data_IF_633595884858
#
_entry.id   IF_633595884858
#
_cell.length_a   1.000
_cell.length_b   1.000
_cell.length_c   1.000
_cell.angle_alpha   90.00
_cell.angle_beta   90.00
_cell.angle_gamma   90.00
#
_symmetry.space_group_name_H-M   'P 1'
#
loop_
_entity.id
_entity.type
_entity.pdbx_description
1 polymer ?
#
# COMPACT_ATOMS: atom_id res chain seq x y z
N UNK A 1 5.61 -9.70 26.79
CA UNK A 1 4.82 -9.72 26.00
C UNK A 1 5.26 -10.45 24.53
N UNK A 2 5.04 -11.71 24.52
CA UNK A 2 5.87 -12.71 23.31
C UNK A 2 5.66 -11.95 21.83
N UNK A 3 6.68 -11.30 21.14
CA UNK A 3 6.01 -11.50 19.60
C UNK A 3 5.59 -12.20 18.58
N UNK A 4 6.01 -13.70 19.46
CA UNK A 4 5.09 -14.93 18.81
C UNK A 4 4.09 -14.70 18.87
N UNK A 5 3.08 -14.16 19.83
CA UNK A 5 1.62 -14.66 19.99
C UNK A 5 0.85 -13.63 19.43
N UNK A 6 1.44 -13.01 18.35
CA UNK A 6 0.38 -11.89 17.46
C UNK A 6 0.54 -12.54 15.95
N UNK A 7 1.23 -13.75 15.75
CA UNK A 7 1.42 -14.61 14.31
C UNK A 7 0.57 -15.75 14.41
N UNK A 8 -0.81 -15.54 14.61
CA UNK A 8 -1.55 -16.24 14.56
C UNK A 8 -2.80 -15.95 13.32
N UNK A 9 -2.56 -16.45 12.40
CA UNK A 9 -3.23 -16.34 11.08
C UNK A 9 -4.97 -15.93 11.54
N UNK A 10 -5.26 -14.96 11.03
CA UNK A 10 -6.88 -15.54 10.98
C UNK A 10 -6.94 -14.48 8.93
N UNK A 11 -7.37 -14.97 8.12
CA UNK A 11 -7.70 -14.43 7.00
C UNK A 11 -6.38 -14.01 6.05
N UNK A 12 -5.43 -15.11 5.55
CA UNK A 12 -5.22 -15.29 4.40
C UNK A 12 -4.18 -14.19 3.67
N UNK A 13 -4.03 -13.27 4.28
CA UNK A 13 -2.94 -12.32 3.82
C UNK A 13 -1.14 -12.37 4.86
N UNK A 14 -0.54 -12.69 4.14
CA UNK A 14 0.92 -12.98 4.78
C UNK A 14 1.28 -11.86 5.16
N UNK A 15 1.31 -12.02 6.29
CA UNK A 15 2.18 -10.20 7.09
C UNK A 15 3.28 -9.73 6.19
N UNK A 16 3.69 -10.45 5.88
CA UNK A 16 5.10 -10.14 4.96
C UNK A 16 4.24 -9.02 3.52
N UNK A 17 2.90 -9.34 3.22
CA UNK A 17 2.72 -8.54 1.82
C UNK A 17 2.08 -7.54 2.52
N UNK A 18 1.03 -7.40 3.41
CA UNK A 18 0.68 -6.30 4.34
C UNK A 18 2.21 -5.08 4.08
N UNK A 19 3.12 -5.67 4.86
CA UNK A 19 4.62 -5.27 5.36
C UNK A 19 5.42 -4.49 3.78
N UNK A 20 5.58 -4.92 3.03
CA UNK A 20 5.92 -5.12 1.81
C UNK A 20 4.92 -3.92 1.23
N UNK A 21 3.80 -3.42 1.33
CA UNK A 21 3.01 -2.32 0.42
C UNK A 21 2.85 -1.51 1.75
N UNK A 22 2.74 -1.65 3.07
CA UNK A 22 2.99 -0.76 3.62
C UNK A 22 4.44 0.23 3.45
N UNK A 23 4.99 -0.54 3.42
CA UNK A 23 6.98 -0.08 3.63
C UNK A 23 6.72 0.77 2.03
N UNK A 24 6.71 0.37 1.20
CA UNK A 24 6.61 1.23 -0.23
C UNK A 24 5.65 2.34 0.04
N UNK A 25 4.77 2.42 0.37
CA UNK A 25 4.07 3.72 1.00
C UNK A 25 4.42 4.22 1.72
N UNK A 26 5.30 4.01 3.09
CA UNK A 26 6.01 4.79 3.97
C UNK A 26 7.23 5.57 3.30
N UNK A 27 8.05 4.79 2.84
CA UNK A 27 8.80 5.55 1.77
C UNK A 27 8.58 6.51 0.75
N UNK A 28 7.18 6.28 0.04
CA UNK A 28 6.98 7.31 -0.82
C UNK A 28 6.46 8.44 -0.07
N UNK A 29 5.91 8.29 0.85
CA UNK A 29 5.41 9.22 1.86
C UNK A 29 6.47 10.09 2.46
N UNK A 30 7.52 9.70 3.02
CA UNK A 30 9.16 10.22 3.06
C UNK A 30 9.55 10.78 2.06
N UNK A 31 9.46 12.19 2.21
CA UNK A 31 10.06 12.95 0.97
C UNK A 31 11.78 13.01 1.14
N UNK A 32 11.93 12.84 2.79
CA UNK A 32 13.38 13.81 3.13
C UNK A 32 14.40 12.72 3.40
N UNK A 33 13.54 11.59 2.97
CA UNK A 33 14.42 9.98 3.22
C UNK A 33 14.61 10.08 4.65
N UNK A 34 14.11 10.34 5.66
CA UNK A 34 14.85 10.74 7.05
C UNK A 34 14.49 9.01 7.44
N UNK A 35 13.50 8.68 7.36
CA UNK A 35 13.02 6.98 7.33
C UNK A 35 11.58 7.05 8.27
N UNK A 36 11.70 8.43 8.94
CA UNK A 36 10.37 9.05 9.71
C UNK A 36 9.28 9.55 8.58
N UNK A 37 8.12 9.52 8.65
CA UNK A 37 7.40 10.75 8.78
C UNK A 37 6.98 12.17 9.37
N UNK A 38 7.00 13.23 9.21
CA UNK A 38 6.65 14.17 9.90
C UNK A 38 4.96 14.28 9.47
N UNK A 39 4.44 15.03 10.08
CA UNK A 39 2.75 15.23 10.15
C UNK A 39 2.20 15.11 8.69
N UNK A 40 2.72 16.25 7.98
CA UNK A 40 2.59 16.25 6.26
C UNK A 40 2.37 14.87 5.56
N UNK A 41 4.06 14.20 5.75
CA UNK A 41 3.90 12.51 5.21
C UNK A 41 3.32 11.59 5.47
N UNK A 42 2.70 11.94 7.07
CA UNK A 42 1.45 11.20 7.37
C UNK A 42 0.40 11.22 7.22
N UNK A 43 -0.08 11.96 6.72
CA UNK A 43 -1.18 12.80 5.89
C UNK A 43 -1.13 12.03 4.82
N UNK A 44 -0.28 12.25 4.19
CA UNK A 44 0.22 11.48 2.58
C UNK A 44 -0.09 10.26 2.57
N UNK A 45 0.69 9.70 3.84
CA UNK A 45 0.50 8.11 4.12
C UNK A 45 -0.43 7.85 4.42
N UNK A 46 -1.57 8.03 5.14
CA UNK A 46 -3.02 7.62 5.81
C UNK A 46 -4.40 8.16 4.26
N UNK A 47 -3.66 9.35 3.38
CA UNK A 47 -4.24 10.22 2.46
C UNK A 47 -3.80 9.83 0.80
N UNK A 48 -3.26 9.01 0.29
CA UNK A 48 -2.39 8.68 -0.72
C UNK A 48 -3.45 9.40 -1.98
N UNK A 49 -4.30 9.33 -1.74
CA UNK A 49 -5.67 9.76 -2.66
C UNK A 49 -5.63 11.10 -2.62
N UNK A 50 -5.54 12.24 -1.53
CA UNK A 50 -4.95 13.54 -1.73
C UNK A 50 -4.14 13.98 -2.30
N UNK A 51 -2.68 13.22 -2.30
CA UNK A 51 -1.80 13.60 -2.18
C UNK A 51 -1.39 13.22 -3.77
N UNK A 52 -0.96 14.31 -4.64
CA UNK A 52 -0.67 14.26 -6.03
C UNK A 52 0.49 13.41 -6.50
N UNK A 53 1.40 13.30 -5.84
CA UNK A 53 2.65 12.45 -5.68
C UNK A 53 2.51 11.48 -5.51
N UNK A 54 1.22 10.83 -4.54
CA UNK A 54 0.55 9.33 -4.25
C UNK A 54 0.03 8.61 -4.84
N UNK A 55 -1.08 9.43 -5.92
CA UNK A 55 -2.14 9.35 -6.26
C UNK A 55 -1.68 8.61 -7.42
N UNK A 56 -0.73 8.68 -7.88
CA UNK A 56 -0.28 7.35 -9.01
C UNK A 56 0.09 6.49 -8.98
N UNK A 57 0.91 6.02 -7.69
CA UNK A 57 1.34 4.85 -6.98
C UNK A 57 0.30 4.00 -6.44
N UNK A 58 -0.71 4.41 -5.51
CA UNK A 58 -2.03 4.27 -5.87
C UNK A 58 -2.68 3.58 -6.51
N UNK A 59 -3.13 4.19 -7.88
CA UNK A 59 -3.41 3.75 -9.13
C UNK A 59 -2.73 2.51 -8.90
N UNK A 60 -1.41 2.60 -9.93
CA UNK A 60 -0.92 1.31 -10.09
C UNK A 60 -1.25 0.05 -9.27
N UNK A 61 -0.75 0.41 -8.08
CA UNK A 61 -0.95 -0.83 -6.83
C UNK A 61 -2.75 -1.36 -7.01
N UNK A 62 -3.74 -0.47 -7.80
CA UNK A 62 -4.90 -1.09 -7.81
C UNK A 62 -4.74 -2.03 -8.85
N UNK A 63 -4.43 -1.43 -9.86
CA UNK A 63 -4.19 -2.00 -11.34
C UNK A 63 -3.60 -3.14 -11.32
N UNK A 64 -2.47 -3.61 -10.37
CA UNK A 64 -1.35 -4.51 -10.47
C UNK A 64 -2.04 -5.51 -9.63
N UNK A 65 -3.14 -4.68 -8.53
CA UNK A 65 -4.38 -6.12 -7.98
C UNK A 65 -5.27 -6.60 -8.52
N UNK A 66 -5.76 -5.50 -9.45
CA UNK A 66 -7.45 -6.15 -10.00
C UNK A 66 -7.31 -6.58 -11.54
N UNK A 67 -6.39 -6.14 -12.38
CA UNK A 67 -5.96 -6.57 -13.77
C UNK A 67 -5.05 -7.81 -13.68
N UNK A 68 -5.79 -8.88 -13.88
CA UNK A 68 -5.88 -10.46 -13.99
C UNK A 68 -5.49 -10.80 -14.85
N UNK A 69 -5.77 -9.81 -16.33
CA UNK A 69 -5.62 -10.55 -17.38
C UNK A 69 -4.22 -10.13 -18.06
N UNK A 70 -4.02 -8.96 -17.32
CA UNK A 70 -2.80 -8.43 -17.31
C UNK A 70 -2.62 -7.06 -18.97
N UNK A 71 -4.04 -6.82 -19.12
CA UNK A 71 -4.24 -6.15 -20.21
C UNK A 71 -3.86 -4.63 -20.26
N UNK A 72 -3.46 -4.26 -18.92
CA UNK A 72 -3.43 -3.09 -18.54
C UNK A 72 -4.51 -1.85 -18.39
N UNK A 73 -5.68 -2.38 -18.42
CA UNK A 73 -6.71 -2.03 -18.04
C UNK A 73 -7.40 -2.77 -17.06
N UNK A 74 -9.07 -1.73 -16.61
CA UNK A 74 -9.71 -2.95 -15.32
C UNK A 74 -11.20 -2.86 -15.93
N UNK A 75 -11.51 -4.09 -16.44
CA UNK A 75 -12.41 -4.81 -16.93
C UNK A 75 -13.68 -4.61 -15.61
N UNK A 76 -15.39 -4.16 -16.06
CA UNK A 76 -15.89 -4.94 -15.32
C UNK A 76 -16.18 -5.86 -14.62
N UNK A 77 -15.88 -6.98 -15.25
CA UNK A 77 -15.90 -8.19 -14.83
C UNK A 77 -14.35 -8.70 -13.41
N UNK A 78 -12.93 -7.76 -13.69
CA UNK A 78 -11.81 -7.65 -12.86
C UNK A 78 -12.33 -7.15 -11.36
N UNK A 79 -12.88 -5.70 -11.87
CA UNK A 79 -13.75 -4.98 -10.67
C UNK A 79 -14.49 -5.68 -10.04
N UNK A 80 -15.52 -6.41 -10.13
CA UNK A 80 -16.42 -7.20 -9.43
C UNK A 80 -15.59 -8.55 -8.68
#
# INVERSE_FOLDING_TARGET
MDTQTLLREEDGVSYQNLYDRDARRWFAADTNSDGNLTKEEFFAFLHPEETPRLRDLVVLETIESIDKDKDGKISLDEYA
#
